data_IF_365079433623
#
_entry.id   IF_365079433623
#
_cell.length_a   1.000
_cell.length_b   1.000
_cell.length_c   1.000
_cell.angle_alpha   90.00
_cell.angle_beta   90.00
_cell.angle_gamma   90.00
#
_symmetry.space_group_name_H-M   'P 1'
#
loop_
_entity.id
_entity.type
_entity.pdbx_description
1 polymer ?
#
# COMPACT_ATOMS: atom_id res chain seq x y z
N UNK A 1 -25.24 -10.31 -14.83
CA UNK A 1 -24.96 -9.03 -14.49
C UNK A 1 -23.73 -8.63 -13.33
N UNK A 2 -22.79 -8.34 -13.49
CA UNK A 2 -21.45 -7.77 -12.54
C UNK A 2 -21.94 -7.25 -11.39
N UNK A 3 -22.76 -6.60 -11.27
CA UNK A 3 -22.73 -5.32 -10.91
C UNK A 3 -23.78 -5.77 -9.23
N UNK A 4 -24.50 -7.44 -9.16
CA UNK A 4 -25.06 -7.16 -8.35
C UNK A 4 -24.48 -8.83 -8.12
N UNK A 5 -23.45 -9.07 -8.48
CA UNK A 5 -22.54 -10.65 -8.19
C UNK A 5 -22.58 -11.12 -7.10
N UNK A 6 -22.61 -11.57 -5.74
CA UNK A 6 -22.94 -11.81 -4.53
C UNK A 6 -21.81 -13.01 -4.86
N UNK A 7 -20.31 -12.56 -4.09
CA UNK A 7 -19.16 -13.60 -4.44
C UNK A 7 -19.16 -14.62 -3.58
N UNK A 8 -20.27 -14.69 -2.48
CA UNK A 8 -20.52 -15.61 -1.36
C UNK A 8 -21.20 -16.67 -2.06
N UNK A 9 -22.05 -16.51 -2.75
CA UNK A 9 -22.86 -17.84 -3.85
C UNK A 9 -22.26 -18.88 -4.09
N UNK A 10 -20.97 -19.07 -5.13
CA UNK A 10 -20.15 -19.44 -5.37
C UNK A 10 -18.71 -19.84 -5.14
N UNK A 11 -18.45 -19.39 -3.66
CA UNK A 11 -17.58 -19.72 -3.24
C UNK A 11 -16.68 -20.50 -2.89
N UNK A 12 -15.67 -21.09 -3.12
CA UNK A 12 -14.53 -22.15 -3.23
C UNK A 12 -13.50 -21.79 -2.16
N UNK A 13 -13.58 -22.67 -1.25
CA UNK A 13 -12.80 -22.81 -0.34
C UNK A 13 -11.27 -23.60 -0.50
N UNK A 14 -10.57 -23.11 -0.50
CA UNK A 14 -9.32 -23.98 -0.37
C UNK A 14 -8.60 -24.21 0.73
N UNK A 15 -9.18 -23.84 1.85
CA UNK A 15 -8.55 -24.04 3.33
C UNK A 15 -9.51 -25.18 4.20
N UNK A 16 -9.47 -25.42 5.23
CA UNK A 16 -10.28 -26.07 6.44
C UNK A 16 -10.93 -24.68 6.82
N UNK A 17 -12.15 -24.76 7.39
CA UNK A 17 -12.56 -23.96 8.08
C UNK A 17 -12.08 -23.36 9.67
N UNK A 18 -11.68 -24.98 10.09
CA UNK A 18 -10.25 -24.53 11.69
C UNK A 18 -9.37 -23.34 11.56
N UNK A 19 -9.03 -23.27 9.94
CA UNK A 19 -7.61 -21.90 10.22
C UNK A 19 -8.40 -20.61 10.15
N UNK A 20 -9.86 -20.59 10.41
CA UNK A 20 -10.48 -19.17 10.20
C UNK A 20 -10.54 -18.89 11.51
N UNK A 21 -10.34 -19.95 12.44
CA UNK A 21 -10.14 -19.41 13.79
C UNK A 21 -9.39 -18.23 14.45
N UNK A 22 -9.74 -17.23 14.73
CA UNK A 22 -9.07 -16.52 15.25
C UNK A 22 -8.83 -15.22 14.11
N UNK A 23 -9.65 -15.21 13.07
CA UNK A 23 -9.79 -14.38 12.14
C UNK A 23 -10.59 -13.12 12.50
N UNK A 24 -10.01 -11.65 12.54
CA UNK A 24 -11.31 -10.57 12.86
C UNK A 24 -12.50 -10.60 12.39
N UNK A 25 -14.03 -10.41 12.50
CA UNK A 25 -14.98 -10.62 12.08
C UNK A 25 -14.97 -9.52 10.87
N UNK A 26 -14.67 -7.78 11.09
CA UNK A 26 -14.19 -7.37 9.92
C UNK A 26 -13.28 -7.45 8.85
N UNK A 27 -12.47 -8.90 8.85
CA UNK A 27 -11.80 -9.22 7.32
C UNK A 27 -12.67 -10.33 6.81
N UNK A 28 -14.24 -10.50 7.21
CA UNK A 28 -14.92 -11.60 6.13
C UNK A 28 -15.93 -11.19 5.75
N UNK A 29 -16.55 -10.85 4.84
CA UNK A 29 -17.78 -10.71 4.23
C UNK A 29 -18.60 -11.72 4.86
N UNK A 30 -18.52 -12.62 4.87
CA UNK A 30 -19.67 -13.86 5.49
C UNK A 30 -20.75 -13.26 7.04
N UNK A 31 -19.81 -11.78 7.98
CA UNK A 31 -19.49 -11.36 8.90
C UNK A 31 -20.68 -9.48 8.86
N UNK A 32 -20.21 -9.50 7.54
CA UNK A 32 -20.81 -8.13 7.00
C UNK A 32 -22.44 -8.19 6.55
N UNK A 33 -23.28 -7.09 6.79
CA UNK A 33 -24.30 -6.72 6.84
C UNK A 33 -24.53 -7.08 5.08
N UNK A 34 -26.09 -7.34 4.13
CA UNK A 34 -26.19 -7.81 3.50
C UNK A 34 -25.88 -6.27 2.43
N UNK A 35 -25.24 -6.21 1.20
CA UNK A 35 -24.71 -4.91 0.41
C UNK A 35 -23.42 -4.15 1.01
N UNK A 36 -23.17 -4.46 1.88
CA UNK A 36 -21.93 -4.11 2.88
C UNK A 36 -20.50 -4.50 2.39
N UNK A 37 -19.57 -4.22 1.86
CA UNK A 37 -18.53 -4.82 1.40
C UNK A 37 -18.28 -5.33 -0.03
N UNK A 38 -17.08 -5.62 -0.26
CA UNK A 38 -16.69 -6.28 -1.90
C UNK A 38 -15.47 -7.30 -1.83
N UNK A 39 -15.34 -7.93 -2.71
CA UNK A 39 -14.76 -9.32 -2.89
C UNK A 39 -13.09 -8.64 -3.23
N UNK A 40 -12.64 -8.96 -2.45
CA UNK A 40 -10.97 -8.50 -2.39
C UNK A 40 -10.40 -9.55 -3.77
N UNK A 41 -9.58 -8.55 -4.96
CA UNK A 41 -8.78 -9.55 -5.73
C UNK A 41 -10.07 -9.57 -6.89
N UNK A 42 -10.55 -9.05 -7.62
CA UNK A 42 -11.45 -8.95 -8.38
C UNK A 42 -10.83 -7.66 -8.76
N UNK A 43 -11.01 -7.34 -10.20
CA UNK A 43 -10.81 -6.29 -10.93
C UNK A 43 -11.71 -5.14 -11.15
N UNK A 44 -12.97 -5.66 -10.94
CA UNK A 44 -14.23 -5.23 -10.92
C UNK A 44 -14.47 -4.10 -10.09
N UNK A 45 -14.13 -5.38 -8.48
CA UNK A 45 -14.47 -4.64 -7.38
C UNK A 45 -13.24 -3.47 -6.98
N UNK A 46 -12.12 -3.54 -7.80
CA UNK A 46 -10.79 -2.69 -7.60
C UNK A 46 -11.19 -1.37 -8.11
N UNK A 47 -12.32 -1.85 -9.81
CA UNK A 47 -12.90 -0.80 -10.25
C UNK A 47 -13.69 -0.06 -9.36
N UNK A 48 -14.60 -0.62 -9.07
CA UNK A 48 -16.09 -0.33 -8.04
C UNK A 48 -15.57 0.77 -6.75
N UNK A 49 -14.74 0.45 -6.09
CA UNK A 49 -13.94 0.98 -4.75
C UNK A 49 -13.59 2.62 -5.79
N UNK A 50 -12.85 2.55 -6.48
CA UNK A 50 -12.13 3.98 -6.90
C UNK A 50 -12.80 4.59 -7.49
N UNK A 51 -14.16 4.39 -8.17
CA UNK A 51 -15.32 5.06 -8.67
C UNK A 51 -15.76 5.66 -6.99
N UNK A 52 -16.47 5.20 -6.47
CA UNK A 52 -16.99 5.37 -4.68
C UNK A 52 -16.10 6.42 -4.61
N UNK A 53 -14.58 6.03 -4.38
CA UNK A 53 -13.70 7.14 -3.66
C UNK A 53 -13.70 8.91 -4.26
N UNK A 54 -14.00 8.54 -5.41
CA UNK A 54 -14.18 9.86 -6.16
C UNK A 54 -14.59 11.20 -5.45
N UNK A 55 -15.87 10.92 -5.02
CA UNK A 55 -16.47 11.88 -4.35
C UNK A 55 -15.60 12.61 -3.21
N UNK A 56 -14.45 11.86 -1.93
CA UNK A 56 -13.68 12.12 -1.30
C UNK A 56 -12.32 12.91 -2.08
N UNK A 57 -12.11 12.46 -3.24
CA UNK A 57 -10.98 13.17 -4.04
C UNK A 57 -11.01 14.75 -4.89
N UNK A 58 -12.74 14.84 -4.98
CA UNK A 58 -13.38 15.60 -5.19
C UNK A 58 -13.69 17.20 -3.80
N UNK A 59 -14.39 16.00 -2.71
CA UNK A 59 -14.22 16.85 -2.01
C UNK A 59 -12.84 17.46 -1.06
N UNK A 60 -11.98 16.64 -0.95
CA UNK A 60 -10.72 17.24 -0.93
C UNK A 60 -9.78 18.16 -1.61
N UNK A 61 -9.95 18.23 -2.88
CA UNK A 61 -9.07 18.81 -3.90
C UNK A 61 -10.08 19.95 -4.39
N UNK A 62 -11.55 20.13 -4.97
CA UNK A 62 -12.14 21.08 -5.39
C UNK A 62 -13.01 21.84 -4.20
N UNK A 63 -13.36 21.30 -3.31
CA UNK A 63 -14.18 21.52 -2.37
C UNK A 63 -13.09 22.60 -1.11
N UNK A 64 -12.28 21.87 -0.83
CA UNK A 64 -11.07 22.31 -0.14
C UNK A 64 -9.68 22.64 -0.22
N UNK A 65 -9.45 22.68 -1.47
CA UNK A 65 -8.51 23.51 -2.33
C UNK A 65 -7.41 22.81 -1.98
N UNK A 66 -6.78 21.58 -2.03
CA UNK A 66 -5.81 21.04 -1.69
C UNK A 66 -5.33 20.50 -2.88
N UNK A 67 -3.87 21.21 -3.20
CA UNK A 67 -3.53 20.66 -4.55
C UNK A 67 -2.71 20.02 -4.78
N UNK A 68 -1.95 19.35 -3.42
CA UNK A 68 -0.95 18.44 -3.71
C UNK A 68 -1.53 17.59 -2.48
N UNK A 69 -2.57 16.56 -3.50
CA UNK A 69 -3.14 15.15 -3.15
C UNK A 69 -2.73 14.17 -3.99
N UNK A 70 -2.89 13.10 -3.67
CA UNK A 70 -3.01 11.78 -3.93
C UNK A 70 -3.21 10.64 -3.60
N UNK A 71 -4.10 9.49 -4.34
CA UNK A 71 -4.40 8.64 -3.73
C UNK A 71 -4.26 7.31 -4.75
N UNK A 72 -4.17 5.75 -3.80
CA UNK A 72 -3.86 4.54 -4.75
C UNK A 72 -4.74 3.46 -3.90
N UNK A 73 -5.44 3.66 -4.54
CA UNK A 73 -6.87 2.68 -4.19
C UNK A 73 -7.54 3.08 -2.15
N UNK A 74 -7.63 2.73 -1.49
CA UNK A 74 -7.72 2.85 -0.42
C UNK A 74 -6.28 3.84 0.79
N UNK A 75 -5.29 4.09 0.03
CA UNK A 75 -4.09 4.60 0.80
C UNK A 75 -4.01 6.12 0.49
N UNK A 76 -4.35 7.39 0.70
CA UNK A 76 -4.15 8.88 0.15
C UNK A 76 -3.32 9.18 1.02
N UNK A 77 -2.65 10.65 0.48
CA UNK A 77 -1.92 11.65 0.84
C UNK A 77 -2.22 12.93 1.20
N UNK A 78 -1.83 13.53 1.91
CA UNK A 78 -1.96 15.43 1.56
C UNK A 78 -0.49 16.07 1.83
N UNK A 79 -0.01 16.91 0.86
CA UNK A 79 1.06 17.70 1.68
C UNK A 79 0.37 19.07 1.36
N UNK A 80 0.88 19.92 2.73
CA UNK A 80 1.11 21.35 2.72
C UNK A 80 2.23 21.84 3.67
N UNK A 81 2.46 22.92 3.65
CA UNK A 81 3.19 24.14 4.20
C UNK A 81 3.06 24.36 5.68
N UNK A 82 1.49 24.39 5.76
CA UNK A 82 0.39 24.16 7.16
C UNK A 82 0.12 23.18 8.24
N UNK A 83 0.58 22.96 9.08
CA UNK A 83 0.21 22.12 10.16
C UNK A 83 -0.87 22.04 10.60
N UNK A 84 -1.23 23.07 10.72
CA UNK A 84 -2.86 23.35 10.84
C UNK A 84 -3.74 23.07 10.06
N UNK A 85 -3.70 23.31 9.15
CA UNK A 85 -4.75 22.97 8.14
C UNK A 85 -4.85 21.67 7.51
N UNK A 86 -3.60 20.77 7.79
CA UNK A 86 -3.52 19.20 7.64
C UNK A 86 -4.46 18.49 9.00
N UNK A 87 -4.12 18.96 10.28
CA UNK A 87 -4.65 18.51 11.33
C UNK A 87 -6.44 18.99 11.26
N UNK A 88 -6.98 19.65 11.00
CA UNK A 88 -7.87 20.52 10.99
C UNK A 88 -8.59 19.69 9.07
N UNK A 89 -7.87 19.26 8.30
CA UNK A 89 -8.57 18.53 7.21
C UNK A 89 -8.74 16.95 7.67
N UNK A 90 -8.05 16.60 8.50
CA UNK A 90 -7.96 15.35 8.74
C UNK A 90 -9.31 14.92 9.97
N UNK A 91 -9.46 15.92 10.62
CA UNK A 91 -11.10 15.54 11.24
C UNK A 91 -11.79 15.41 10.47
N UNK A 92 -12.20 16.53 9.06
CA UNK A 92 -12.76 16.78 8.23
C UNK A 92 -13.03 15.77 7.34
N UNK A 93 -12.02 15.40 7.07
CA UNK A 93 -11.84 13.82 5.79
C UNK A 93 -12.76 12.78 7.12
N UNK A 94 -11.73 12.85 8.49
CA UNK A 94 -13.29 11.88 8.78
C UNK A 94 -14.40 11.70 9.02
N UNK A 95 -14.94 13.10 9.28
CA UNK A 95 -16.66 13.16 9.69
C UNK A 95 -17.35 12.91 8.14
N UNK A 96 -16.52 13.24 6.98
CA UNK A 96 -16.92 13.19 5.88
C UNK A 96 -17.05 11.82 5.34
N UNK A 97 -15.59 11.07 5.57
CA UNK A 97 -16.02 9.66 5.25
C UNK A 97 -16.98 8.93 6.05
N UNK A 98 -17.02 9.18 7.25
CA UNK A 98 -18.36 8.14 8.36
C UNK A 98 -19.58 8.32 8.17
N UNK A 99 -19.78 10.09 7.80
CA UNK A 99 -21.22 10.47 7.31
C UNK A 99 -22.01 10.53 6.15
N UNK A 100 -20.78 10.53 4.68
CA UNK A 100 -21.10 10.66 3.42
C UNK A 100 -20.82 9.32 2.69
N UNK A 101 -20.02 8.73 3.00
CA UNK A 101 -19.58 7.14 2.69
C UNK A 101 -19.79 6.33 3.54
N UNK A 102 -20.26 6.23 4.75
CA UNK A 102 -20.16 5.33 5.34
C UNK A 102 -18.94 4.24 5.55
N UNK A 103 -17.75 4.84 5.25
CA UNK A 103 -16.39 4.13 5.73
C UNK A 103 -15.90 4.72 6.95
N UNK A 104 -15.35 3.91 7.45
CA UNK A 104 -14.50 4.27 8.65
C UNK A 104 -12.97 4.29 8.14
N UNK A 105 -12.13 5.66 8.81
CA UNK A 105 -10.79 5.85 8.53
C UNK A 105 -10.36 4.89 10.06
N UNK A 106 -9.25 3.61 9.59
CA UNK A 106 -8.06 3.26 10.29
C UNK A 106 -7.22 4.31 11.27
N UNK A 107 -7.67 3.85 12.78
CA UNK A 107 -7.07 5.18 13.78
C UNK A 107 -6.00 4.79 13.48
N UNK A 108 -4.82 3.68 13.60
CA UNK A 108 -3.91 3.96 13.88
C UNK A 108 -2.83 3.99 12.41
N UNK A 109 -3.71 4.18 11.59
CA UNK A 109 -2.46 4.16 10.08
C UNK A 109 -2.67 5.68 9.87
N UNK A 110 -2.64 6.84 10.73
CA UNK A 110 -2.95 8.44 10.20
C UNK A 110 -1.57 8.77 10.68
N UNK A 111 -0.90 8.95 9.55
CA UNK A 111 0.60 9.13 9.90
C UNK A 111 0.81 11.20 9.70
N UNK A 112 0.97 11.76 10.66
CA UNK A 112 1.42 12.96 10.51
C UNK A 112 3.21 13.36 10.38
N UNK A 113 3.98 13.93 9.11
CA UNK A 113 5.14 13.98 9.42
C UNK A 113 6.04 15.34 8.66
N UNK A 114 6.63 15.57 8.97
CA UNK A 114 7.65 16.44 8.17
C UNK A 114 8.37 15.39 6.53
N UNK A 115 7.96 16.34 5.35
CA UNK A 115 8.58 15.30 4.34
C UNK A 115 10.20 15.64 4.24
N UNK A 116 10.77 16.38 5.01
CA UNK A 116 12.36 15.86 4.93
C UNK A 116 12.82 14.58 5.97
N UNK A 117 12.14 14.13 6.38
CA UNK A 117 11.79 12.93 7.30
C UNK A 117 11.87 12.05 6.38
N UNK A 118 10.87 11.93 5.66
CA UNK A 118 10.55 10.97 4.13
C UNK A 118 9.62 10.14 5.02
N UNK A 119 8.25 10.48 4.09
CA UNK A 119 6.69 9.48 4.15
C UNK A 119 7.10 7.99 3.90
N UNK A 120 6.56 7.46 4.14
CA UNK A 120 6.51 6.07 3.77
C UNK A 120 5.10 5.26 2.70
N UNK A 121 5.14 5.33 1.30
CA UNK A 121 4.05 4.93 0.37
C UNK A 121 4.77 4.02 -0.12
N UNK A 122 3.30 3.15 -0.50
CA UNK A 122 3.23 2.11 -1.29
C UNK A 122 4.63 1.28 -0.96
N UNK A 123 5.22 0.97 -0.69
CA UNK A 123 6.39 0.14 -0.41
C UNK A 123 8.08 0.94 -0.42
N UNK A 124 7.81 2.34 -0.87
CA UNK A 124 8.60 3.25 -0.91
C UNK A 124 8.88 4.15 0.35
N UNK A 125 10.10 4.74 0.46
CA UNK A 125 10.34 5.68 1.10
C UNK A 125 10.57 7.25 0.60
N UNK A 126 9.77 8.02 0.33
CA UNK A 126 9.63 9.05 -0.52
C UNK A 126 9.89 10.46 0.00
N UNK A 127 10.70 10.89 -0.39
CA UNK A 127 11.88 12.23 0.13
C UNK A 127 11.44 13.87 -0.89
N UNK A 128 11.66 14.69 -0.75
CA UNK A 128 11.54 15.77 -1.73
C UNK A 128 12.23 15.63 -2.76
N UNK A 129 13.52 14.86 -2.62
CA UNK A 129 14.19 14.42 -3.87
C UNK A 129 15.16 13.41 -4.07
N UNK A 130 14.30 12.10 -3.44
CA UNK A 130 15.07 10.73 -3.85
C UNK A 130 13.80 10.22 -2.84
N UNK A 131 14.08 8.89 -3.92
CA UNK A 131 12.90 7.96 -3.43
C UNK A 131 14.19 7.21 -2.72
N UNK A 132 13.65 6.02 -1.63
CA UNK A 132 14.02 5.25 -1.26
C UNK A 132 13.40 3.79 -1.35
N UNK A 133 14.24 2.35 -1.36
CA UNK A 133 13.57 1.19 -1.52
C UNK A 133 12.42 1.48 0.18
N UNK A 134 11.57 0.65 0.70
CA UNK A 134 11.14 0.66 2.41
C UNK A 134 11.65 -0.57 2.05
N UNK A 135 11.76 -0.34 3.94
CA UNK A 135 12.57 -1.20 4.81
C UNK A 135 12.17 -2.95 3.94
N UNK A 136 10.93 -3.61 4.21
CA UNK A 136 10.74 -4.81 3.29
C UNK A 136 11.71 -5.08 2.06
N UNK A 137 11.75 -4.55 1.18
CA UNK A 137 12.66 -4.90 0.02
C UNK A 137 14.02 -4.81 0.69
N UNK A 138 14.26 -3.85 1.13
CA UNK A 138 16.17 -3.98 1.92
C UNK A 138 16.16 -5.42 2.22
N UNK A 139 15.19 -5.49 3.57
CA UNK A 139 15.61 -6.39 4.21
C UNK A 139 15.58 -7.60 3.38
N UNK A 140 14.24 -8.31 2.66
CA UNK A 140 14.55 -8.82 2.18
C UNK A 140 15.74 -9.61 0.80
N UNK A 141 16.03 -8.15 0.33
CA UNK A 141 17.25 -8.02 -0.54
C UNK A 141 18.47 -9.16 0.13
N UNK A 142 18.86 -8.14 1.46
CA UNK A 142 19.91 -8.36 2.15
C UNK A 142 19.69 -9.99 2.51
N UNK A 143 18.94 -10.21 3.45
CA UNK A 143 18.46 -11.83 3.55
C UNK A 143 18.92 -12.53 2.25
N UNK A 144 18.34 -12.46 1.42
CA UNK A 144 18.55 -13.15 0.26
C UNK A 144 20.08 -13.18 -0.61
N UNK A 145 20.97 -11.99 -0.10
CA UNK A 145 22.31 -12.11 -0.25
C UNK A 145 23.23 -12.71 0.45
N UNK A 146 22.91 -12.68 1.55
CA UNK A 146 23.21 -13.78 2.94
C UNK A 146 23.39 -15.21 2.67
N UNK A 147 22.51 -15.29 1.69
CA UNK A 147 22.42 -16.88 1.26
C UNK A 147 23.20 -17.74 0.39
N UNK A 148 24.06 -18.13 0.42
CA UNK A 148 25.00 -18.99 -0.07
C UNK A 148 24.58 -19.76 -1.21
N UNK A 149 23.09 -19.80 -1.75
CA UNK A 149 22.96 -20.48 -2.64
C UNK A 149 21.73 -19.51 -3.61
N UNK A 150 22.23 -18.42 -3.55
CA UNK A 150 21.57 -17.00 -3.96
C UNK A 150 21.64 -17.14 -5.58
N UNK A 151 20.69 -17.95 -6.45
CA UNK A 151 20.29 -17.77 -8.01
C UNK A 151 20.92 -16.34 -8.59
N UNK A 152 21.37 -16.50 -9.64
CA UNK A 152 21.77 -15.01 -10.45
C UNK A 152 20.41 -14.10 -10.87
N UNK A 153 19.85 -15.43 -11.14
CA UNK A 153 17.89 -14.78 -11.72
C UNK A 153 17.67 -14.19 -10.52
N UNK A 154 17.81 -14.31 -9.00
CA UNK A 154 17.19 -13.17 -8.74
C UNK A 154 17.93 -11.98 -7.85
N UNK A 155 19.48 -12.32 -8.07
CA UNK A 155 19.71 -10.73 -8.09
C UNK A 155 19.88 -9.81 -9.05
N UNK A 156 19.46 -10.65 -9.85
CA UNK A 156 18.94 -9.93 -11.28
C UNK A 156 17.72 -8.96 -10.93
N UNK A 157 16.85 -10.06 -10.70
CA UNK A 157 15.60 -9.35 -10.17
C UNK A 157 15.49 -8.44 -9.34
N UNK A 158 16.23 -8.55 -8.33
CA UNK A 158 16.50 -7.13 -7.21
C UNK A 158 17.31 -5.92 -7.33
N UNK A 159 18.21 -6.28 -8.54
CA UNK A 159 19.02 -5.31 -9.60
C UNK A 159 18.32 -4.41 -9.92
N UNK A 160 17.26 -5.08 -10.78
CA UNK A 160 16.05 -4.45 -11.48
C UNK A 160 15.32 -3.25 -10.76
N UNK A 161 15.18 -3.87 -9.90
CA UNK A 161 14.17 -3.27 -8.59
C UNK A 161 14.51 -2.00 -7.77
N UNK A 162 16.18 -2.31 -7.43
CA UNK A 162 16.74 -1.33 -6.87
C UNK A 162 17.38 -0.31 -7.66
N UNK A 163 17.69 -0.12 -9.11
CA UNK A 163 17.88 0.73 -10.14
C UNK A 163 16.49 1.79 -10.14
N UNK A 164 15.05 1.29 -10.23
CA UNK A 164 14.34 2.15 -10.44
C UNK A 164 14.08 2.98 -9.27
N UNK A 165 14.95 2.87 -8.28
CA UNK A 165 15.27 4.09 -6.64
C UNK A 165 16.72 4.53 -7.04
N UNK A 166 17.07 4.64 -8.07
CA UNK A 166 18.52 4.83 -7.86
C UNK A 166 19.47 4.99 -7.36
N UNK A 167 19.23 3.75 -5.75
CA UNK A 167 20.06 3.74 -4.81
C UNK A 167 21.54 2.81 -4.56
N UNK A 168 22.46 4.20 -4.95
CA UNK A 168 23.91 3.29 -5.47
C UNK A 168 24.37 2.58 -4.34
N UNK A 169 24.35 3.21 -3.15
CA UNK A 169 25.27 2.07 -2.24
C UNK A 169 24.62 0.81 -2.30
N UNK A 170 23.41 0.51 -2.76
CA UNK A 170 22.51 -0.52 -2.73
C UNK A 170 22.76 -1.72 -3.56
N UNK A 171 22.92 -0.97 -4.70
CA UNK A 171 23.47 -1.38 -5.73
C UNK A 171 24.92 -2.30 -5.49
N UNK A 172 25.81 -1.33 -5.19
CA UNK A 172 27.29 -1.35 -4.81
C UNK A 172 27.24 -2.76 -4.14
N UNK A 173 26.31 -3.04 -3.36
CA UNK A 173 26.24 -4.27 -2.37
C UNK A 173 25.72 -5.42 -2.89
N UNK A 174 25.28 -5.53 -3.90
CA UNK A 174 24.99 -6.88 -4.94
C UNK A 174 26.06 -7.02 -5.38
N UNK A 175 26.28 -6.03 -6.23
CA UNK A 175 28.28 -6.11 -7.56
C UNK A 175 29.13 -6.79 -6.37
N UNK A 176 28.83 -6.48 -4.71
CA UNK A 176 30.10 -6.82 -3.93
C UNK A 176 29.68 -8.22 -3.97
N UNK A 177 28.54 -8.94 -3.44
CA UNK A 177 28.50 -10.39 -3.47
C UNK A 177 28.46 -11.19 -5.13
N UNK A 178 28.39 -10.90 -6.06
CA UNK A 178 28.40 -11.33 -7.53
C UNK A 178 30.20 -11.19 -7.23
N UNK A 179 31.33 -10.47 -6.90
CA UNK A 179 32.45 -11.08 -6.86
C UNK A 179 32.93 -12.10 -5.83
N UNK A 180 32.37 -12.18 -4.70
CA UNK A 180 32.41 -13.49 -3.75
C UNK A 180 31.93 -14.89 -3.95
N UNK A 181 30.75 -14.94 -4.98
CA UNK A 181 30.42 -15.71 -5.64
C UNK A 181 31.29 -16.65 -6.78
N UNK A 182 32.47 -16.38 -7.38
CA UNK A 182 33.08 -16.38 -8.87
C UNK A 182 34.31 -16.94 -8.38
N UNK A 183 34.62 -17.38 -7.52
CA UNK A 183 36.09 -18.34 -7.35
C UNK A 183 36.35 -19.73 -6.52
N UNK A 184 35.35 -20.88 -7.41
CA UNK A 184 35.92 -22.12 -7.66
C UNK A 184 35.69 -22.48 -9.20
N UNK A 185 36.23 -22.42 -9.94
CA UNK A 185 36.56 -23.91 -11.06
C UNK A 185 37.40 -22.83 -12.09
#
# INVERSE_FOLDING_TARGET
TILFNDPLQDAVFNCPRSAWQGLPSSKSLFHQPKGVGIAIGNLTSQLISNIYLDQLDRFVTIEHGFKHYGRYVDDFYLVSTDKRRLIEMTSIIEDYTNNHLALKLHPHKRHLQECQRGVAFLGAVVYPHRLQPGKRLKRNLLASLSREDCSAETQASYRGLVKHYKHKKLLDSIDVGEKSGGGYN
#
